data_IF_770489228615
#
_entry.id   IF_770489228615
#
_cell.length_a   1.000
_cell.length_b   1.000
_cell.length_c   1.000
_cell.angle_alpha   90.00
_cell.angle_beta   90.00
_cell.angle_gamma   90.00
#
_symmetry.space_group_name_H-M   'P 1'
#
loop_
_entity.id
_entity.type
_entity.pdbx_description
1 polymer ?
#
# COMPACT_ATOMS: atom_id res chain seq x y z
N UNK A 1 8.14 -6.15 -15.05
CA UNK A 1 6.54 -5.62 -14.40
C UNK A 1 6.96 -6.00 -13.06
N UNK A 2 6.19 -5.38 -11.73
CA UNK A 2 6.10 -6.28 -10.41
C UNK A 2 4.75 -6.60 -10.44
N UNK A 3 4.77 -7.94 -10.08
CA UNK A 3 3.22 -8.90 -9.80
C UNK A 3 2.16 -8.11 -8.49
N UNK A 4 1.40 -8.35 -8.08
CA UNK A 4 0.58 -7.90 -6.49
C UNK A 4 1.37 -8.90 -5.77
N UNK A 5 1.72 -9.56 -6.02
CA UNK A 5 2.62 -10.03 -4.70
C UNK A 5 3.91 -9.78 -4.43
N UNK A 6 4.39 -9.40 -5.70
CA UNK A 6 5.84 -9.00 -5.38
C UNK A 6 5.67 -7.02 -4.48
N UNK A 7 4.78 -6.76 -5.20
CA UNK A 7 4.38 -5.25 -4.79
C UNK A 7 4.27 -5.29 -2.84
N UNK A 8 3.59 -5.86 -2.79
CA UNK A 8 3.01 -6.22 -1.18
C UNK A 8 4.22 -7.18 -0.69
N UNK A 9 4.68 -7.90 -0.46
CA UNK A 9 6.05 -8.47 -0.29
C UNK A 9 7.00 -7.18 -0.02
N UNK A 10 7.57 -6.45 -1.15
CA UNK A 10 8.19 -5.34 -1.15
C UNK A 10 7.47 -3.95 -0.17
N UNK A 11 6.16 -3.62 0.06
CA UNK A 11 5.31 -3.19 0.99
C UNK A 11 5.88 -3.37 2.47
N UNK A 12 6.27 -5.20 2.79
CA UNK A 12 6.40 -5.38 4.48
C UNK A 12 7.80 -4.96 4.64
N UNK A 13 8.77 -5.04 3.57
CA UNK A 13 10.20 -4.61 3.41
C UNK A 13 10.11 -3.06 3.31
N UNK A 14 9.96 -2.26 2.81
CA UNK A 14 9.36 -1.15 3.43
C UNK A 14 9.08 -0.42 4.49
N UNK A 15 7.98 -1.23 4.88
CA UNK A 15 7.74 -0.66 6.07
C UNK A 15 8.74 -1.63 7.31
N UNK A 16 9.75 -1.39 7.09
CA UNK A 16 10.59 -1.98 8.10
C UNK A 16 10.70 -1.19 9.91
N UNK A 17 10.52 -0.47 9.68
CA UNK A 17 9.93 0.76 11.31
C UNK A 17 9.00 1.49 10.96
N UNK A 18 8.47 2.01 12.25
CA UNK A 18 7.10 2.70 12.63
C UNK A 18 7.80 3.98 11.53
N UNK A 19 8.53 4.40 11.37
CA UNK A 19 8.61 6.10 10.75
C UNK A 19 8.65 5.68 9.66
N UNK A 20 8.52 4.64 8.95
CA UNK A 20 8.21 4.63 7.28
C UNK A 20 6.81 4.56 7.11
N UNK A 21 5.92 4.14 7.99
CA UNK A 21 4.57 4.73 7.83
C UNK A 21 3.88 6.07 8.23
N UNK A 22 2.86 6.41 7.61
CA UNK A 22 1.97 7.43 7.75
C UNK A 22 0.97 7.44 7.54
N UNK A 23 -0.26 8.41 7.69
CA UNK A 23 -1.19 8.80 7.42
C UNK A 23 -1.63 9.75 6.77
N UNK A 24 -3.17 9.80 6.39
CA UNK A 24 -3.74 11.04 5.56
C UNK A 24 -3.02 11.53 4.09
N UNK A 25 -1.77 11.06 3.72
CA UNK A 25 -1.06 11.35 2.85
C UNK A 25 -0.04 10.46 1.73
N UNK A 26 -0.34 9.94 0.98
CA UNK A 26 1.03 9.38 0.29
C UNK A 26 1.67 9.44 0.48
N UNK A 27 2.70 9.96 0.50
CA UNK A 27 4.21 10.49 1.52
C UNK A 27 4.75 11.36 1.78
N UNK A 28 5.95 11.57 2.96
CA UNK A 28 6.89 12.79 2.99
C UNK A 28 7.77 12.46 3.16
N UNK A 29 8.93 14.14 2.75
CA UNK A 29 10.39 13.57 2.58
C UNK A 29 10.65 14.12 3.93
N UNK A 30 11.94 14.07 4.42
CA UNK A 30 12.51 14.22 6.08
C UNK A 30 12.43 15.43 6.07
N UNK A 31 11.70 16.62 5.27
CA UNK A 31 11.48 18.01 6.01
C UNK A 31 9.91 17.66 6.64
N UNK A 32 9.31 16.84 6.50
CA UNK A 32 7.62 16.90 6.43
C UNK A 32 7.11 17.54 5.19
N UNK A 33 7.64 17.13 4.74
CA UNK A 33 6.65 17.67 3.27
C UNK A 33 6.28 16.92 2.34
N UNK A 34 4.63 17.15 1.99
CA UNK A 34 4.15 15.88 0.95
C UNK A 34 5.05 15.89 -0.43
N UNK A 35 5.24 14.69 -0.59
CA UNK A 35 5.88 14.18 -2.13
C UNK A 35 5.09 13.08 -2.61
N UNK A 36 5.65 12.82 -3.90
CA UNK A 36 4.72 11.75 -4.48
C UNK A 36 5.64 10.81 -4.46
N UNK A 37 4.60 9.67 -3.76
CA UNK A 37 5.75 8.06 -3.06
C UNK A 37 6.68 7.69 -4.29
N UNK A 38 6.17 8.23 -5.37
CA UNK A 38 7.78 7.33 -6.42
C UNK A 38 8.76 8.70 -6.14
N UNK A 39 8.79 9.51 -5.55
CA UNK A 39 9.73 10.50 -5.20
C UNK A 39 10.80 10.11 -4.55
N UNK A 40 12.43 9.82 -5.23
CA UNK A 40 13.46 9.90 -4.78
C UNK A 40 14.06 10.37 -2.90
N UNK A 41 12.92 11.05 -2.35
CA UNK A 41 13.06 12.04 -0.97
C UNK A 41 12.16 11.65 -0.16
N UNK A 42 10.90 10.84 -0.86
CA UNK A 42 10.04 10.22 0.33
C UNK A 42 10.82 9.24 1.13
N UNK A 43 10.56 9.48 2.63
CA UNK A 43 10.62 8.41 3.88
C UNK A 43 9.89 7.88 4.31
N UNK A 44 8.61 8.27 3.84
CA UNK A 44 7.37 7.80 4.92
C UNK A 44 6.32 7.34 3.53
N UNK A 45 5.45 6.50 3.61
CA UNK A 45 4.21 6.46 3.25
C UNK A 45 3.28 6.02 3.92
N UNK A 46 1.70 6.00 3.37
CA UNK A 46 0.76 5.21 3.49
C UNK A 46 0.59 3.69 3.16
N UNK A 47 -0.26 2.67 2.84
CA UNK A 47 -0.71 1.81 2.27
C UNK A 47 -0.77 1.80 0.82
N UNK A 48 -1.43 2.83 0.31
CA UNK A 48 -1.29 2.71 -1.22
C UNK A 48 0.30 3.62 -1.45
N UNK A 49 0.82 4.67 -1.10
CA UNK A 49 1.60 5.14 -1.52
C UNK A 49 2.87 4.15 -1.42
N UNK A 50 2.79 3.28 -0.28
CA UNK A 50 3.92 2.00 -0.35
C UNK A 50 3.68 1.47 -1.72
N UNK A 51 2.53 0.93 -1.71
CA UNK A 51 2.44 0.32 -3.09
C UNK A 51 2.64 0.56 -4.38
N UNK A 52 2.41 2.10 -4.31
CA UNK A 52 2.86 2.98 -5.76
C UNK A 52 4.52 2.92 -5.51
N UNK A 53 4.72 3.50 -4.48
CA UNK A 53 6.81 3.30 -4.19
C UNK A 53 7.32 1.91 -4.95
N UNK A 54 6.77 0.83 -4.73
CA UNK A 54 7.19 -0.48 -4.90
C UNK A 54 6.82 -0.81 -5.83
N UNK A 55 5.59 -0.67 -6.86
CA UNK A 55 5.43 -0.59 -8.07
C UNK A 55 6.29 0.39 -8.76
N UNK A 56 6.91 1.49 -8.41
CA UNK A 56 7.49 2.43 -8.94
C UNK A 56 7.23 3.53 -10.13
N UNK A 57 5.62 3.27 -9.89
CA UNK A 57 4.68 4.18 -10.78
C UNK A 57 3.62 4.19 -9.83
N UNK A 58 2.24 5.21 -10.24
CA UNK A 58 0.98 5.55 -8.90
C UNK A 58 0.23 4.97 -10.22
N UNK A 59 0.62 3.47 -9.81
CA UNK A 59 -0.85 2.78 -9.94
C UNK A 59 -2.24 3.31 -8.57
N UNK A 60 -2.51 3.68 -7.74
CA UNK A 60 -3.52 4.24 -6.98
C UNK A 60 -4.12 6.23 -7.33
N UNK A 61 -3.22 6.36 -8.07
CA UNK A 61 -4.17 7.68 -8.90
C UNK A 61 -5.14 7.91 -9.41
N UNK A 62 -5.82 8.90 -9.28
CA UNK A 62 -7.07 9.05 -10.22
C UNK A 62 -7.00 9.47 -11.71
N UNK A 63 -5.43 9.88 -11.88
CA UNK A 63 -5.18 10.43 -13.15
C UNK A 63 -5.90 8.82 -14.51
N UNK A 64 -6.96 8.99 -14.73
CA UNK A 64 -7.48 8.38 -15.57
C UNK A 64 -6.81 8.17 -16.97
N UNK A 65 -5.65 8.40 -17.05
CA UNK A 65 -4.67 7.29 -18.20
C UNK A 65 -3.96 6.55 -17.88
N UNK A 66 -4.15 5.67 -17.09
CA UNK A 66 -3.48 4.38 -16.40
C UNK A 66 -4.11 3.18 -17.34
N UNK A 67 -4.99 2.77 -18.09
CA UNK A 67 -5.99 1.81 -18.34
C UNK A 67 -4.84 0.21 -18.58
N UNK A 68 -3.39 0.54 -18.61
CA UNK A 68 -2.98 -0.90 -18.68
C UNK A 68 -2.55 -1.54 -17.51
N UNK A 69 -2.59 -0.89 -16.09
CA UNK A 69 -2.25 -1.32 -14.80
C UNK A 69 -3.89 -1.20 -13.74
N UNK A 70 -4.81 -1.14 -15.04
CA UNK A 70 -5.84 -1.65 -13.98
C UNK A 70 -6.22 -2.72 -13.21
N UNK A 71 -5.65 -4.12 -13.86
CA UNK A 71 -6.01 -4.95 -13.80
C UNK A 71 -5.02 -5.34 -12.00
N UNK A 72 -3.78 -4.85 -11.98
CA UNK A 72 -2.58 -4.97 -11.27
C UNK A 72 -3.15 -4.04 -9.57
N UNK A 73 -3.86 -2.72 -10.09
CA UNK A 73 -4.34 -2.13 -9.21
C UNK A 73 -5.76 -2.97 -8.80
N UNK A 74 -6.53 -3.60 -9.25
CA UNK A 74 -7.99 -4.09 -9.51
C UNK A 74 -7.30 -5.65 -8.30
N UNK A 75 -6.73 -6.15 -8.73
CA UNK A 75 -5.89 -6.98 -7.67
C UNK A 75 -5.69 -6.91 -6.54
N UNK A 76 -4.57 -5.62 -6.30
CA UNK A 76 -3.65 -5.59 -4.81
C UNK A 76 -5.37 -4.63 -4.14
N UNK A 77 -6.21 -4.30 -4.78
CA UNK A 77 -7.46 -3.65 -3.85
C UNK A 77 -8.06 -5.11 -3.48
N UNK A 78 -8.58 -6.10 -4.61
CA UNK A 78 -9.34 -6.87 -4.21
C UNK A 78 -8.47 -7.59 -3.24
N UNK A 79 -7.36 -7.95 -2.72
CA UNK A 79 -6.88 -8.64 -2.27
C UNK A 79 -6.91 -7.78 -0.67
N UNK A 80 -6.66 -7.07 -0.61
CA UNK A 80 -6.37 -5.92 0.90
C UNK A 80 -7.66 -5.75 1.22
N UNK A 81 -9.05 -5.81 0.76
CA UNK A 81 -10.69 -5.38 0.55
C UNK A 81 -10.88 -7.09 1.50
N UNK A 82 -10.71 -8.07 1.14
CA UNK A 82 -10.88 -9.54 1.59
C UNK A 82 -10.22 -9.48 3.09
N UNK A 83 -9.26 -9.04 3.38
CA UNK A 83 -8.61 -8.74 4.36
C UNK A 83 -9.55 -8.08 5.47
N UNK A 84 -9.70 -6.54 4.88
CA UNK A 84 -10.34 -5.43 5.55
C UNK A 84 -12.20 -5.73 5.86
N UNK A 85 -11.99 -5.68 5.35
CA UNK A 85 -14.01 -6.02 4.94
C UNK A 85 -14.62 -6.57 6.39
N UNK A 86 -14.20 -7.65 6.17
CA UNK A 86 -14.36 -8.34 7.52
C UNK A 86 -14.19 -8.07 8.94
N UNK A 87 -13.60 -7.16 9.03
CA UNK A 87 -13.06 -6.07 9.95
C UNK A 87 -13.74 -4.97 10.34
N UNK A 88 -14.63 -4.58 9.31
CA UNK A 88 -15.15 -3.33 9.33
C UNK A 88 -14.93 -2.10 8.56
N UNK A 89 -13.69 -2.41 7.72
CA UNK A 89 -13.15 -1.50 6.69
C UNK A 89 -13.22 -1.49 5.17
N UNK A 90 -13.27 -0.17 4.99
CA UNK A 90 -13.84 0.04 3.36
C UNK A 90 -12.65 -0.12 2.57
N UNK A 91 -11.89 -0.77 2.92
CA UNK A 91 -10.28 -0.74 1.98
C UNK A 91 -9.24 0.49 2.66
N UNK A 92 -8.29 0.32 1.97
CA UNK A 92 -7.03 0.47 2.29
C UNK A 92 -6.33 1.81 3.17
N UNK A 93 -7.26 2.87 2.58
CA UNK A 93 -7.24 4.32 2.90
C UNK A 93 -8.17 4.37 4.41
N UNK A 94 -9.48 3.91 5.03
CA UNK A 94 -9.62 3.90 5.19
C UNK A 94 -9.34 2.81 6.86
N UNK A 95 -8.71 1.91 6.53
CA UNK A 95 -7.80 1.39 7.39
C UNK A 95 -6.74 1.91 7.84
N UNK A 96 -5.76 2.41 6.92
CA UNK A 96 -4.21 3.43 7.14
C UNK A 96 -4.76 4.21 7.77
N UNK A 97 -5.56 4.78 7.81
CA UNK A 97 -5.88 6.37 8.69
C UNK A 97 -6.92 6.16 10.16
N UNK A 98 -6.90 5.05 10.11
CA UNK A 98 -8.28 4.55 11.36
C UNK A 98 -6.96 4.93 12.74
N UNK A 99 -7.26 5.79 13.61
CA UNK A 99 -6.88 6.11 14.94
C UNK A 99 -6.03 5.30 15.75
N UNK A 100 -7.22 4.34 15.70
CA UNK A 100 -6.63 2.91 16.65
C UNK A 100 -5.78 1.77 15.93
N UNK A 101 -5.70 1.80 14.46
CA UNK A 101 -4.70 1.09 14.16
C UNK A 101 -3.16 2.04 14.62
N UNK A 102 -2.52 0.49 14.29
CA UNK A 102 -1.32 0.74 15.06
C UNK A 102 -0.20 0.47 13.76
N UNK A 103 1.12 0.68 13.91
CA UNK A 103 2.26 0.11 12.76
C UNK A 103 2.48 -1.30 12.45
N UNK A 104 2.09 -2.08 13.34
CA UNK A 104 2.16 -3.57 13.77
C UNK A 104 1.07 -4.03 13.34
N UNK A 105 -0.24 -3.40 12.83
CA UNK A 105 -1.47 -4.25 12.19
C UNK A 105 -1.22 -3.78 10.29
N UNK A 106 -0.36 -2.27 9.96
CA UNK A 106 -0.10 -2.24 9.04
C UNK A 106 0.62 -3.62 8.36
N UNK A 107 2.03 -3.79 8.98
CA UNK A 107 2.56 -5.07 8.49
C UNK A 107 2.15 -5.91 8.58
N UNK A 108 1.25 -6.61 9.34
CA UNK A 108 0.13 -7.35 10.01
C UNK A 108 -1.03 -7.91 8.31
N UNK A 109 -1.39 -6.74 8.30
CA UNK A 109 -2.68 -6.74 6.92
C UNK A 109 -1.77 -7.01 5.58
N UNK A 110 -0.60 -6.87 5.29
CA UNK A 110 0.64 -6.58 4.65
C UNK A 110 0.75 -8.82 4.29
N UNK A 111 0.98 -9.11 5.40
CA UNK A 111 1.70 -10.45 5.70
C UNK A 111 0.79 -11.24 5.31
N UNK A 112 -1.51 -11.08 5.92
CA UNK A 112 -2.27 -11.93 5.17
C UNK A 112 -2.59 -11.19 3.86
N UNK A 113 -2.24 -10.29 3.10
CA UNK A 113 -2.16 -10.16 1.77
C UNK A 113 -1.29 -11.09 1.41
N UNK A 114 -0.19 -11.00 1.31
CA UNK A 114 0.72 -11.76 0.90
C UNK A 114 0.55 -13.49 1.12
N UNK A 115 0.04 -13.48 2.03
CA UNK A 115 -0.34 -15.12 1.91
C UNK A 115 -1.43 -15.41 1.19
N UNK A 116 -2.80 -14.67 1.22
CA UNK A 116 -3.62 -14.72 0.42
C UNK A 116 -3.22 -14.84 -1.19
N UNK A 117 -2.12 -13.72 -1.73
CA UNK A 117 -2.14 -13.82 -3.12
C UNK A 117 -0.94 -15.11 -3.54
N UNK A 118 -0.23 -15.71 -2.58
CA UNK A 118 0.51 -16.86 -2.67
C UNK A 118 -0.64 -18.53 -2.95
N UNK A 119 -1.78 -18.30 -2.03
CA UNK A 119 -2.79 -19.06 -2.60
C UNK A 119 -3.42 -19.26 -4.15
N UNK A 120 -3.77 -17.79 -4.19
CA UNK A 120 -3.85 -17.41 -5.58
C UNK A 120 -3.18 -18.24 -6.88
N UNK A 121 -1.95 -18.17 -6.53
CA UNK A 121 -0.65 -18.36 -7.54
C UNK A 121 -1.03 -19.82 -7.42
N UNK A 122 -1.46 -20.83 -6.60
CA UNK A 122 -0.72 -21.91 -6.91
C UNK A 122 -2.10 -23.51 -7.05
#
# INVERSE_FOLDING_TARGET
MKTALEIVEGMIELFDSPEKWVRDDFAYNAKGYTVTPTSPTAICWCLQGAADRIAGELIFSDDDFATERWDLRQEIKDAFEAELKPQGYVGMVHFNDDENVRFEDIVRVCERVVERLREKAA
#
